data_IF_590037967069
#
_entry.id   IF_590037967069
#
_cell.length_a   1.000
_cell.length_b   1.000
_cell.length_c   1.000
_cell.angle_alpha   90.00
_cell.angle_beta   90.00
_cell.angle_gamma   90.00
#
_symmetry.space_group_name_H-M   'P 1'
#
loop_
_entity.id
_entity.type
_entity.pdbx_description
1 polymer ?
#
# COMPACT_ATOMS: atom_id res chain seq x y z
N UNK A 1 -14.96 26.02 -12.51
CA UNK A 1 -14.96 25.36 -11.94
C UNK A 1 -15.56 24.45 -10.65
N UNK A 2 -15.94 23.15 -11.11
CA UNK A 2 -17.25 22.81 -10.16
C UNK A 2 -16.42 21.73 -9.22
N UNK A 3 -15.96 22.27 -8.32
CA UNK A 3 -15.38 20.98 -6.66
C UNK A 3 -16.23 20.68 -6.44
N UNK A 4 -15.99 19.49 -5.78
CA UNK A 4 -16.76 18.27 -5.67
C UNK A 4 -16.66 17.63 -4.18
N UNK A 5 -16.73 17.45 -3.35
CA UNK A 5 -16.72 17.06 -2.26
C UNK A 5 -16.99 15.74 -1.50
N UNK A 6 -16.56 14.31 -1.67
CA UNK A 6 -17.06 13.37 -1.30
C UNK A 6 -16.90 12.74 0.19
N UNK A 7 -17.95 13.19 0.97
CA UNK A 7 -18.21 13.23 2.15
C UNK A 7 -18.17 11.27 2.42
N UNK A 8 -17.76 10.95 3.64
CA UNK A 8 -17.60 9.87 4.38
C UNK A 8 -19.11 9.19 4.52
N UNK A 9 -20.40 9.79 4.35
CA UNK A 9 -21.32 9.06 4.09
C UNK A 9 -21.49 8.54 3.36
N UNK A 10 -20.66 8.54 2.46
CA UNK A 10 -21.07 8.56 0.61
C UNK A 10 -22.00 9.14 -0.11
N UNK A 11 -22.38 10.47 0.12
CA UNK A 11 -22.75 11.64 -0.35
C UNK A 11 -21.74 12.54 -1.28
N UNK A 12 -22.44 13.32 -2.29
CA UNK A 12 -21.59 14.12 -2.68
C UNK A 12 -22.42 15.78 -2.40
N UNK A 13 -21.42 16.77 -1.76
CA UNK A 13 -21.52 18.01 -1.97
C UNK A 13 -21.10 18.93 -2.52
N UNK A 14 -21.52 20.01 -3.31
CA UNK A 14 -21.04 20.56 -4.38
C UNK A 14 -20.82 22.25 -3.24
N UNK A 15 -20.94 22.59 -2.22
CA UNK A 15 -20.92 23.67 -1.27
C UNK A 15 -19.90 23.57 -0.64
N UNK A 16 -19.25 24.60 -0.66
CA UNK A 16 -17.85 24.26 0.68
C UNK A 16 -18.38 23.61 1.74
N UNK A 17 -17.29 22.31 2.26
CA UNK A 17 -17.67 22.26 3.56
C UNK A 17 -16.83 22.32 4.30
N UNK A 18 -17.35 23.24 5.76
CA UNK A 18 -16.26 23.35 6.83
C UNK A 18 -15.55 22.06 6.93
N UNK A 19 -14.17 22.62 7.09
CA UNK A 19 -13.10 21.37 7.33
C UNK A 19 -13.24 21.36 9.02
N UNK A 20 -13.87 21.94 10.11
CA UNK A 20 -13.74 22.05 11.46
C UNK A 20 -15.02 21.14 11.75
N UNK A 21 -15.98 20.97 10.98
CA UNK A 21 -16.91 20.54 11.80
C UNK A 21 -17.48 19.35 10.42
N UNK A 22 -16.55 19.00 9.72
CA UNK A 22 -17.25 17.34 8.92
C UNK A 22 -15.73 16.20 9.72
N UNK A 23 -16.32 15.28 9.55
CA UNK A 23 -15.51 13.85 10.23
C UNK A 23 -14.59 13.54 8.86
N UNK A 24 -14.98 13.55 7.54
CA UNK A 24 -13.69 13.43 6.70
C UNK A 24 -14.06 13.88 5.40
N UNK A 25 -14.02 14.11 4.19
CA UNK A 25 -14.18 14.24 2.92
C UNK A 25 -12.88 14.63 2.17
N UNK A 26 -12.91 13.81 0.65
CA UNK A 26 -12.04 13.69 -0.14
C UNK A 26 -12.56 15.46 -1.30
N UNK A 27 -11.60 16.38 -1.43
CA UNK A 27 -12.11 17.26 -2.30
C UNK A 27 -11.48 16.74 -3.83
N UNK A 28 -12.45 17.09 -4.71
CA UNK A 28 -11.77 17.32 -6.51
C UNK A 28 -11.56 18.08 -6.51
N UNK A 29 -10.81 18.75 -7.62
CA UNK A 29 -10.59 20.14 -8.50
C UNK A 29 -9.89 19.49 -9.43
N UNK A 30 -10.12 20.00 -10.53
CA UNK A 30 -9.33 19.90 -11.79
C UNK A 30 -8.27 20.69 -12.27
N UNK A 31 -6.85 20.66 -12.95
CA UNK A 31 -6.02 21.33 -13.38
C UNK A 31 -5.87 21.24 -14.39
N UNK A 32 -5.09 21.48 -15.27
CA UNK A 32 -5.22 21.47 -16.41
C UNK A 32 -5.64 20.36 -17.25
N UNK A 33 -7.10 19.73 -16.87
CA UNK A 33 -7.95 18.96 -17.20
C UNK A 33 -7.69 17.46 -16.42
N UNK A 34 -7.02 17.50 -15.30
CA UNK A 34 -6.88 16.49 -14.84
C UNK A 34 -7.59 16.56 -13.86
N UNK A 35 -8.27 15.27 -13.16
CA UNK A 35 -8.77 15.27 -11.75
C UNK A 35 -7.90 15.23 -10.75
N UNK A 36 -7.59 15.79 -9.94
CA UNK A 36 -6.76 15.67 -8.52
C UNK A 36 -7.78 15.65 -7.53
N UNK A 37 -7.14 14.90 -6.30
CA UNK A 37 -7.76 15.02 -5.00
C UNK A 37 -6.88 15.01 -4.19
N UNK A 38 -7.60 15.53 -3.18
CA UNK A 38 -6.81 15.71 -1.94
C UNK A 38 -8.00 15.50 -0.96
N UNK A 39 -7.44 15.64 0.73
CA UNK A 39 -7.29 15.08 1.17
C UNK A 39 -6.97 15.55 2.67
N UNK A 40 -7.59 15.56 4.15
CA UNK A 40 -7.14 16.37 5.20
C UNK A 40 -5.52 15.05 5.70
N UNK A 41 -4.58 15.98 6.15
CA UNK A 41 -3.13 14.79 6.30
C UNK A 41 -2.85 14.31 5.59
N UNK A 42 -3.50 14.25 4.06
CA UNK A 42 -2.20 13.88 2.98
C UNK A 42 -1.17 13.87 2.89
N UNK A 43 -0.65 14.68 3.32
CA UNK A 43 1.26 15.12 3.35
C UNK A 43 1.64 14.18 3.88
N UNK A 44 1.54 13.33 4.49
CA UNK A 44 1.83 11.95 5.38
C UNK A 44 2.42 11.10 4.74
N UNK A 45 1.94 11.37 3.20
CA UNK A 45 1.81 10.36 1.69
C UNK A 45 3.15 10.86 1.85
N UNK A 46 3.86 12.33 1.22
CA UNK A 46 5.09 12.85 1.36
C UNK A 46 6.23 12.84 2.94
N UNK A 47 5.96 12.87 3.67
CA UNK A 47 6.48 12.83 4.46
C UNK A 47 7.10 10.86 4.25
N UNK A 48 6.14 9.74 4.32
CA UNK A 48 6.51 8.60 4.00
C UNK A 48 7.94 8.56 2.86
N UNK A 49 7.11 9.31 1.58
CA UNK A 49 7.91 9.02 0.90
C UNK A 49 9.43 9.45 0.56
N UNK A 50 9.62 10.60 0.99
CA UNK A 50 11.18 11.27 1.83
C UNK A 50 11.92 10.53 2.08
N UNK A 51 11.36 9.70 2.95
CA UNK A 51 12.42 8.45 4.40
C UNK A 51 12.33 7.51 3.17
N UNK A 52 11.48 6.59 2.67
CA UNK A 52 11.88 6.09 1.93
C UNK A 52 12.95 6.35 0.92
N UNK A 53 12.99 7.35 0.50
CA UNK A 53 13.94 7.67 -0.62
C UNK A 53 15.33 8.42 0.02
N UNK A 54 15.46 8.10 1.71
CA UNK A 54 16.35 7.96 2.58
C UNK A 54 17.25 6.78 2.16
N UNK A 55 15.84 5.90 2.41
CA UNK A 55 16.85 4.22 2.29
C UNK A 55 17.74 3.72 1.06
N UNK A 56 17.32 4.72 -0.10
CA UNK A 56 17.91 4.28 -1.15
C UNK A 56 19.74 4.61 -0.86
N UNK A 57 19.27 5.93 -0.38
CA UNK A 57 21.05 6.22 0.21
C UNK A 57 21.46 5.13 1.60
N UNK A 58 20.97 5.17 2.60
CA UNK A 58 20.97 3.87 3.45
C UNK A 58 21.52 2.74 2.53
N UNK A 59 21.17 2.29 1.87
CA UNK A 59 21.70 1.02 0.91
C UNK A 59 23.01 0.91 -0.15
N UNK A 60 22.99 2.69 -0.54
CA UNK A 60 24.38 2.68 -1.22
C UNK A 60 25.27 2.74 -0.11
N UNK A 61 24.88 3.54 1.14
CA UNK A 61 26.06 3.58 1.73
C UNK A 61 26.88 2.49 2.57
N UNK A 62 25.88 1.26 2.89
CA UNK A 62 25.95 -0.02 3.39
C UNK A 62 27.29 -0.52 2.21
N UNK A 63 26.89 -0.58 0.77
CA UNK A 63 27.99 -1.26 0.08
C UNK A 63 28.46 -0.27 -0.61
N UNK A 64 28.73 0.92 -0.73
CA UNK A 64 29.72 1.83 -1.16
C UNK A 64 29.61 2.76 -0.28
N UNK A 65 30.74 3.10 0.07
CA UNK A 65 30.96 4.05 1.78
C UNK A 65 31.53 5.26 1.18
N UNK A 66 32.53 5.57 -0.24
CA UNK A 66 32.93 6.37 -1.05
C UNK A 66 31.78 6.64 -1.79
N UNK A 67 30.90 7.55 -1.44
CA UNK A 67 29.41 8.22 -2.22
C UNK A 67 30.28 8.48 -3.80
N UNK A 68 31.49 9.81 -3.21
CA UNK A 68 31.64 10.25 -5.06
C UNK A 68 31.89 9.18 -5.91
N UNK A 69 33.22 8.26 -5.60
CA UNK A 69 33.58 7.05 -6.35
C UNK A 69 32.31 6.81 -7.21
N UNK A 70 31.04 6.55 -6.19
CA UNK A 70 29.92 5.49 -6.38
C UNK A 70 29.51 6.21 -7.50
N UNK A 71 29.20 7.49 -7.66
CA UNK A 71 28.53 8.11 -8.73
C UNK A 71 29.51 8.30 -10.11
N UNK A 72 30.80 8.53 -9.24
CA UNK A 72 32.00 8.35 -10.66
C UNK A 72 31.79 7.02 -11.62
N UNK A 73 30.94 5.90 -10.75
CA UNK A 73 31.12 4.46 -11.24
C UNK A 73 30.02 4.37 -11.89
N UNK A 74 28.82 5.10 -11.29
CA UNK A 74 27.28 5.12 -12.13
C UNK A 74 27.40 5.89 -12.99
N UNK A 75 27.94 6.76 -13.38
CA UNK A 75 27.97 7.80 -14.68
C UNK A 75 28.53 6.81 -15.68
N UNK A 76 29.51 5.51 -15.09
CA UNK A 76 30.07 4.84 -16.77
C UNK A 76 29.61 3.28 -16.61
N UNK A 77 28.95 3.39 -15.88
CA UNK A 77 27.80 1.79 -15.45
C UNK A 77 26.79 1.63 -17.13
N UNK A 78 26.27 0.68 -17.71
CA UNK A 78 25.65 0.34 -18.65
C UNK A 78 24.25 0.40 -18.13
N UNK A 79 23.01 0.67 -18.99
CA UNK A 79 21.95 1.20 -18.30
C UNK A 79 21.20 -0.28 -18.40
N UNK A 80 21.72 -1.26 -18.87
CA UNK A 80 21.53 -2.75 -17.79
C UNK A 80 21.48 -3.20 -16.83
N UNK A 81 22.23 -2.59 -15.82
CA UNK A 81 22.39 -2.81 -14.51
C UNK A 81 21.32 -2.42 -13.85
N UNK A 82 20.74 -1.15 -14.53
CA UNK A 82 19.64 -0.03 -13.33
C UNK A 82 18.41 -0.68 -13.95
N UNK A 83 18.21 -1.17 -15.38
CA UNK A 83 17.20 -1.39 -15.90
C UNK A 83 16.66 -2.79 -16.23
N UNK A 84 17.39 -3.66 -16.60
CA UNK A 84 17.24 -5.47 -17.21
C UNK A 84 16.32 -5.86 -15.98
N UNK A 85 15.50 -6.41 -16.64
CA UNK A 85 14.30 -7.28 -15.49
C UNK A 85 13.65 -6.67 -14.36
N UNK A 86 13.52 -5.65 -14.75
CA UNK A 86 12.58 -4.36 -13.37
C UNK A 86 12.32 -3.30 -14.31
N UNK A 87 12.46 -3.03 -15.68
CA UNK A 87 11.59 -1.80 -16.69
C UNK A 87 11.07 -2.71 -17.67
N UNK A 88 10.20 -2.22 -17.70
CA UNK A 88 9.69 -2.96 -19.10
C UNK A 88 10.18 -2.29 -20.72
N UNK A 89 10.44 -1.17 -20.66
CA UNK A 89 10.85 -0.02 -21.78
C UNK A 89 12.83 -0.94 -21.72
N UNK A 90 13.11 -1.67 -20.86
CA UNK A 90 14.29 -2.27 -21.13
C UNK A 90 14.33 -3.96 -21.83
N UNK A 91 14.27 -4.04 -23.47
CA UNK A 91 14.25 -5.14 -24.10
C UNK A 91 15.20 -6.19 -23.94
N UNK A 92 16.13 -6.41 -22.85
CA UNK A 92 16.62 -7.12 -22.70
C UNK A 92 16.47 -8.37 -21.77
N UNK A 93 16.97 -9.71 -22.65
CA UNK A 93 16.12 -11.04 -21.97
C UNK A 93 17.53 -11.51 -21.11
N UNK A 94 16.88 -12.90 -20.53
CA UNK A 94 17.67 -13.25 -19.62
C UNK A 94 19.16 -14.21 -20.09
N UNK A 95 18.63 -14.50 -21.52
CA UNK A 95 20.24 -14.62 -22.33
C UNK A 95 21.09 -13.62 -22.62
N UNK A 96 20.85 -12.55 -23.43
CA UNK A 96 21.44 -11.32 -23.35
C UNK A 96 22.57 -10.64 -22.15
N UNK A 97 21.06 -10.68 -20.73
CA UNK A 97 21.66 -10.11 -19.51
C UNK A 97 22.81 -11.23 -18.66
N UNK A 98 22.44 -12.41 -19.24
CA UNK A 98 23.89 -12.91 -18.58
C UNK A 98 25.49 -12.77 -19.70
N UNK A 99 24.67 -12.47 -21.20
CA UNK A 99 26.44 -12.46 -21.63
C UNK A 99 26.80 -11.30 -21.37
N UNK A 100 25.57 -9.99 -21.10
CA UNK A 100 26.36 -8.73 -20.55
C UNK A 100 27.06 -8.85 -19.23
N UNK A 101 26.28 -9.46 -18.25
CA UNK A 101 27.45 -9.75 -17.28
C UNK A 101 28.76 -10.20 -17.03
N UNK A 102 29.06 -11.56 -17.84
CA UNK A 102 30.30 -11.69 -17.91
C UNK A 102 30.90 -10.79 -19.12
N UNK A 103 30.95 -9.81 -20.03
CA UNK A 103 31.48 -8.83 -20.86
C UNK A 103 31.69 -7.74 -20.16
N UNK A 104 31.14 -7.88 -18.89
CA UNK A 104 31.34 -6.38 -18.50
C UNK A 104 32.01 -6.51 -17.07
N UNK A 105 31.87 -7.92 -16.47
CA UNK A 105 32.41 -8.14 -15.47
C UNK A 105 34.00 -7.74 -16.12
N UNK A 106 34.66 -8.05 -17.20
CA UNK A 106 36.53 -8.29 -17.49
C UNK A 106 36.50 -5.97 -17.52
N UNK A 107 35.61 -5.54 -17.25
CA UNK A 107 36.10 -4.00 -17.56
C UNK A 107 35.81 -3.46 -15.55
N UNK A 108 34.75 -3.87 -15.31
CA UNK A 108 34.03 -3.36 -13.48
C UNK A 108 34.44 -4.38 -12.53
N UNK A 109 34.62 -5.62 -12.94
CA UNK A 109 34.96 -6.70 -11.92
C UNK A 109 33.79 -6.90 -11.16
N UNK A 110 34.39 -7.06 -9.24
CA UNK A 110 32.87 -7.43 -8.85
C UNK A 110 32.44 -5.68 -8.31
N UNK A 111 32.77 -4.70 -8.44
CA UNK A 111 32.00 -3.41 -8.60
C UNK A 111 30.53 -3.82 -9.58
N UNK A 112 30.67 -4.60 -10.43
CA UNK A 112 29.16 -4.90 -11.51
C UNK A 112 28.57 -5.75 -10.19
N UNK A 113 28.29 -6.47 -9.48
CA UNK A 113 28.00 -7.35 -8.88
C UNK A 113 27.40 -6.92 -7.91
N UNK A 114 28.24 -5.57 -7.47
CA UNK A 114 27.64 -4.55 -6.35
C UNK A 114 26.34 -4.07 -6.65
N UNK A 115 27.15 -3.23 -8.00
CA UNK A 115 25.98 -2.36 -8.47
C UNK A 115 24.06 -3.06 -9.05
N UNK A 116 24.41 -4.75 -9.38
CA UNK A 116 23.16 -5.22 -9.32
C UNK A 116 22.68 -5.48 -8.48
N UNK A 117 23.83 -6.18 -6.95
CA UNK A 117 23.05 -6.08 -5.86
C UNK A 117 22.30 -5.11 -5.23
N UNK A 118 23.07 -3.89 -4.79
CA UNK A 118 22.25 -2.73 -4.39
C UNK A 118 21.15 -2.30 -5.51
N UNK A 119 20.72 -2.36 -6.51
CA UNK A 119 19.88 -1.84 -7.32
C UNK A 119 18.72 -3.12 -6.90
N UNK A 120 18.87 -4.28 -6.52
CA UNK A 120 17.96 -5.32 -6.52
C UNK A 120 17.34 -5.20 -4.86
N UNK A 121 18.38 -4.30 -4.37
CA UNK A 121 18.03 -3.72 -2.67
C UNK A 121 16.93 -2.34 -3.32
N UNK A 122 17.39 -1.73 -3.63
CA UNK A 122 16.86 -0.18 -4.31
C UNK A 122 15.03 -0.44 -4.80
N UNK A 123 15.11 -1.77 -5.15
CA UNK A 123 13.92 -2.37 -6.22
C UNK A 123 12.76 -2.65 -5.13
N UNK A 124 13.18 -3.09 -4.16
CA UNK A 124 12.01 -3.45 -3.34
C UNK A 124 11.89 -2.21 -2.59
N UNK A 125 12.70 -1.11 -2.70
CA UNK A 125 12.01 0.22 -1.72
C UNK A 125 11.36 1.02 -2.76
N UNK A 126 11.25 0.84 -4.64
CA UNK A 126 10.43 0.69 -5.20
C UNK A 126 9.16 0.54 -5.33
N UNK A 127 9.07 -0.57 -5.30
CA UNK A 127 7.96 -1.73 -4.77
C UNK A 127 6.85 -0.74 -3.76
N UNK A 128 7.70 -0.66 -2.74
CA UNK A 128 6.73 -0.41 -1.18
C UNK A 128 6.40 1.30 -1.84
N UNK A 129 6.52 1.74 -2.49
CA UNK A 129 7.14 3.67 -2.81
C UNK A 129 5.41 3.26 -3.98
N UNK A 130 5.22 2.10 -5.06
CA UNK A 130 4.36 2.10 -6.12
C UNK A 130 3.08 1.53 -4.69
N UNK A 131 3.42 0.54 -4.25
CA UNK A 131 2.04 -0.13 -3.33
C UNK A 131 1.92 1.08 -2.17
N UNK A 132 2.51 2.30 -2.20
CA UNK A 132 1.99 3.21 -1.26
C UNK A 132 1.03 4.00 -1.84
N UNK A 133 1.53 4.14 -3.20
CA UNK A 133 0.49 4.81 -4.17
C UNK A 133 -0.66 4.32 -4.66
N UNK A 134 -0.58 3.23 -4.78
CA UNK A 134 -1.63 2.27 -4.75
C UNK A 134 -2.83 1.99 -4.01
N UNK A 135 -2.14 2.13 -2.90
CA UNK A 135 -3.07 2.09 -1.65
C UNK A 135 -3.88 3.11 -1.48
N UNK A 136 -3.21 4.75 -1.84
CA UNK A 136 -3.93 5.81 -1.37
C UNK A 136 -4.66 5.95 -2.90
N UNK A 137 -4.82 5.53 -3.76
CA UNK A 137 -5.43 5.96 -4.96
C UNK A 137 -7.04 5.08 -4.82
N UNK A 138 -6.57 3.31 -4.18
CA UNK A 138 -7.51 2.52 -3.94
C UNK A 138 -8.29 2.93 -2.66
N UNK A 139 -7.47 4.24 -1.72
CA UNK A 139 -8.94 4.48 -0.50
C UNK A 139 -9.49 5.67 -0.95
N UNK A 140 -9.02 6.55 -1.83
CA UNK A 140 -9.23 7.45 -2.64
C UNK A 140 -10.65 6.58 -3.65
N UNK A 141 -10.72 6.17 -4.26
CA UNK A 141 -11.67 5.52 -5.41
C UNK A 141 -12.15 5.17 -4.84
N UNK A 142 -12.50 4.46 -3.14
CA UNK A 142 -13.77 3.96 -2.41
C UNK A 142 -14.38 4.96 -2.32
N UNK A 143 -14.24 5.86 -1.92
CA UNK A 143 -15.01 7.14 -1.28
C UNK A 143 -15.26 7.88 -2.72
N UNK A 144 -14.53 8.27 -3.62
CA UNK A 144 -15.26 8.57 -4.78
C UNK A 144 -16.38 7.99 -5.53
N UNK A 145 -15.80 6.54 -5.95
CA UNK A 145 -17.05 5.79 -6.64
C UNK A 145 -18.26 5.52 -5.71
N UNK A 146 -18.28 5.00 -4.15
CA UNK A 146 -19.38 4.87 -3.50
C UNK A 146 -20.18 6.30 -3.69
N UNK A 147 -19.16 7.22 -3.74
CA UNK A 147 -20.44 8.72 -3.65
C UNK A 147 -21.03 8.84 -5.20
N UNK A 148 -20.21 8.77 -6.09
CA UNK A 148 -20.64 8.72 -7.16
C UNK A 148 -21.62 7.48 -7.99
N UNK A 149 -21.95 6.59 -7.46
CA UNK A 149 -22.67 5.09 -7.84
C UNK A 149 -24.11 6.04 -7.77
N UNK A 150 -24.74 5.89 -8.81
CA UNK A 150 -26.13 6.19 -9.55
C UNK A 150 -27.24 5.28 -8.75
N UNK A 151 -27.94 5.86 -8.00
CA UNK A 151 -29.06 5.02 -7.13
C UNK A 151 -30.74 5.83 -7.89
N UNK A 152 -31.25 4.48 -8.66
CA UNK A 152 -32.50 5.00 -8.87
C UNK A 152 -33.41 4.51 -8.15
N UNK A 153 -34.05 5.42 -7.25
CA UNK A 153 -35.14 5.26 -5.89
C UNK A 153 -36.15 5.08 -6.63
N UNK A 154 -36.88 4.21 -6.72
CA UNK A 154 -38.36 3.98 -6.84
C UNK A 154 -39.09 4.08 -5.15
N UNK A 155 -40.60 5.01 -5.26
CA UNK A 155 -41.17 5.34 -4.36
C UNK A 155 -41.70 4.44 -3.34
N UNK A 156 -41.16 2.87 -3.48
CA UNK A 156 -41.20 1.72 -2.92
C UNK A 156 -40.29 1.42 -1.67
N UNK A 157 -39.28 2.63 -2.39
CA UNK A 157 -38.09 2.61 -1.35
C UNK A 157 -37.41 3.75 -0.21
N UNK A 158 -38.79 4.94 -0.34
CA UNK A 158 -39.01 6.11 0.43
C UNK A 158 -39.23 5.50 1.66
N UNK A 159 -38.52 6.30 2.59
CA UNK A 159 -37.79 6.19 4.20
C UNK A 159 -37.50 4.51 4.50
N UNK A 160 -36.49 4.19 3.59
CA UNK A 160 -36.34 2.71 4.08
C UNK A 160 -34.61 2.92 3.79
N UNK A 161 -34.04 1.42 4.53
CA UNK A 161 -32.16 1.08 3.98
C UNK A 161 -33.00 0.20 3.20
N UNK A 162 -32.35 0.06 2.07
CA UNK A 162 -31.94 -1.01 1.38
C UNK A 162 -30.33 -1.27 0.68
N UNK A 163 -30.03 -2.85 -0.22
CA UNK A 163 -29.26 -2.77 -0.34
C UNK A 163 -29.16 -3.43 -1.88
N UNK A 164 -28.18 -3.34 -2.53
CA UNK A 164 -27.79 -3.52 -3.97
C UNK A 164 -27.08 -4.27 -4.19
N UNK A 165 -27.13 -5.34 -4.57
CA UNK A 165 -25.52 -5.93 -5.59
C UNK A 165 -25.72 -5.64 -7.08
N UNK A 166 -24.56 -5.16 -7.19
CA UNK A 166 -24.19 -4.58 -8.80
C UNK A 166 -23.08 -4.94 -9.03
N UNK A 167 -22.65 -3.99 -10.13
CA UNK A 167 -21.39 -3.78 -10.72
C UNK A 167 -20.52 -3.26 -9.95
N UNK A 168 -21.17 -2.35 -9.11
CA UNK A 168 -20.50 -1.11 -8.58
C UNK A 168 -20.33 -1.50 -7.29
N UNK A 169 -21.13 -2.25 -6.87
CA UNK A 169 -20.67 -2.71 -5.53
C UNK A 169 -19.39 -3.73 -5.43
N UNK A 170 -19.47 -4.96 -6.81
CA UNK A 170 -18.33 -5.42 -6.81
C UNK A 170 -16.80 -4.71 -7.01
N UNK A 171 -16.94 -3.67 -7.40
CA UNK A 171 -16.12 -2.62 -7.84
C UNK A 171 -15.36 -2.12 -6.35
N UNK A 172 -16.51 -2.05 -5.28
CA UNK A 172 -15.97 -1.42 -4.11
C UNK A 172 -15.75 -2.46 -3.60
N UNK A 173 -15.92 -3.31 -3.48
CA UNK A 173 -15.46 -4.58 -2.52
C UNK A 173 -13.90 -5.42 -3.04
N UNK A 174 -13.62 -4.89 -4.83
CA UNK A 174 -12.45 -5.11 -5.23
C UNK A 174 -11.26 -4.25 -4.84
N UNK A 175 -11.85 -3.01 -4.48
CA UNK A 175 -11.09 -1.88 -4.26
C UNK A 175 -10.86 -1.83 -2.78
N UNK A 176 -11.32 -2.08 -1.95
CA UNK A 176 -10.62 -2.80 -0.76
C UNK A 176 -10.36 -3.84 -0.30
N UNK A 177 -10.00 -4.81 -0.89
CA UNK A 177 -9.69 -6.39 -0.95
C UNK A 177 -8.98 -5.82 -1.48
N UNK A 178 -7.78 -5.14 -2.51
CA UNK A 178 -7.28 -4.83 -2.97
C UNK A 178 -5.80 -3.57 -1.91
N UNK A 179 -6.24 -3.02 -1.43
CA UNK A 179 -5.81 -2.28 -0.98
C UNK A 179 -5.47 -3.05 0.47
N UNK A 180 -6.19 -3.94 1.03
CA UNK A 180 -5.38 -4.66 2.43
C UNK A 180 -4.23 -5.94 1.80
N UNK A 181 -4.12 -5.94 0.50
CA UNK A 181 -3.55 -7.49 -0.26
C UNK A 181 -2.12 -6.31 -0.72
N UNK A 182 -2.79 -5.01 -0.74
CA UNK A 182 -1.48 -3.91 -0.83
C UNK A 182 -0.81 -3.78 0.39
N UNK A 183 -1.13 -3.41 1.28
CA UNK A 183 -0.92 -2.99 2.63
C UNK A 183 -0.21 -4.20 3.54
N UNK A 184 -0.51 -5.93 3.42
CA UNK A 184 -0.23 -7.28 3.73
C UNK A 184 1.37 -6.84 2.69
N UNK A 185 1.51 -6.51 1.33
CA UNK A 185 2.68 -6.51 0.49
C UNK A 185 3.68 -5.81 1.36
N UNK A 186 3.15 -4.17 1.69
CA UNK A 186 4.11 -3.28 1.89
C UNK A 186 4.69 -4.05 3.57
N UNK A 187 4.06 -4.63 4.17
CA UNK A 187 4.94 -5.88 5.33
C UNK A 187 5.90 -6.80 5.01
N UNK A 188 5.26 -7.25 3.90
CA UNK A 188 6.04 -8.48 3.50
C UNK A 188 7.48 -7.91 3.04
N UNK A 189 7.74 -6.93 1.88
CA UNK A 189 9.12 -5.69 1.42
C UNK A 189 9.53 -5.16 2.24
N UNK A 190 8.70 -4.99 3.36
CA UNK A 190 9.56 -3.90 4.52
C UNK A 190 10.70 -5.53 5.50
N UNK A 191 9.68 -6.51 5.48
CA UNK A 191 10.58 -6.96 6.36
C UNK A 191 12.11 -7.80 5.56
N UNK A 192 11.59 -7.65 4.35
CA UNK A 192 12.61 -7.83 3.49
C UNK A 192 13.88 -6.78 3.67
N UNK A 193 13.08 -5.61 3.56
CA UNK A 193 14.54 -4.31 3.84
C UNK A 193 15.52 -4.63 4.92
N UNK A 194 14.88 -4.91 6.41
CA UNK A 194 15.20 -5.24 7.76
C UNK A 194 16.27 -6.35 7.54
N UNK A 195 15.81 -7.32 6.40
CA UNK A 195 16.54 -8.22 6.65
C UNK A 195 17.98 -8.24 5.70
N UNK A 196 18.08 -7.64 5.01
CA UNK A 196 19.23 -7.18 4.03
C UNK A 196 20.14 -5.92 4.65
N UNK A 197 19.39 -5.15 5.57
CA UNK A 197 20.30 -4.39 6.41
C UNK A 197 20.80 -4.80 7.67
N UNK A 198 20.25 -5.87 8.11
CA UNK A 198 20.87 -6.53 9.58
C UNK A 198 21.71 -7.79 9.38
N UNK A 199 21.68 -7.67 7.99
CA UNK A 199 22.64 -8.39 7.25
C UNK A 199 23.61 -8.84 6.13
N UNK A 200 24.31 -7.53 5.78
CA UNK A 200 25.19 -6.79 4.93
C UNK A 200 26.28 -7.92 4.07
N UNK A 201 25.56 -8.12 2.78
CA UNK A 201 26.77 -8.89 2.08
C UNK A 201 28.14 -7.92 2.05
N UNK A 202 29.49 -8.82 2.30
CA UNK A 202 30.87 -8.34 2.73
C UNK A 202 31.84 -8.32 1.11
N UNK A 203 31.30 -9.31 0.80
CA UNK A 203 31.46 -9.82 -0.38
C UNK A 203 31.23 -9.75 -1.85
N UNK A 204 31.42 -9.76 -2.87
CA UNK A 204 30.79 -9.54 -4.13
C UNK A 204 31.95 -10.26 -5.13
N UNK A 205 32.06 -11.29 -4.93
CA UNK A 205 32.71 -12.66 -5.85
C UNK A 205 32.09 -13.13 -7.04
N UNK A 206 30.60 -12.66 -6.59
CA UNK A 206 29.81 -13.13 -7.43
C UNK A 206 28.63 -12.64 -7.80
N UNK A 207 27.69 -12.44 -8.72
CA UNK A 207 26.24 -11.87 -8.20
C UNK A 207 25.41 -12.52 -7.53
N UNK A 208 25.00 -12.02 -6.11
CA UNK A 208 24.49 -13.05 -5.09
C UNK A 208 23.07 -12.70 -5.35
N UNK A 209 21.83 -13.53 -4.96
CA UNK A 209 20.87 -13.71 -4.27
C UNK A 209 20.76 -12.23 -3.37
N UNK A 210 19.22 -12.05 -3.25
CA UNK A 210 18.82 -11.07 -1.95
C UNK A 210 18.85 -12.26 -0.81
N UNK A 211 19.22 -11.58 0.48
CA UNK A 211 18.91 -12.44 1.75
C UNK A 211 17.57 -13.01 2.06
N UNK A 212 16.82 -12.11 1.21
CA UNK A 212 15.66 -11.45 1.67
C UNK A 212 14.97 -12.65 1.21
N UNK A 213 14.98 -12.49 -0.16
CA UNK A 213 14.41 -13.34 -1.42
C UNK A 213 13.39 -14.08 -0.56
N UNK A 214 13.53 -15.23 0.04
CA UNK A 214 12.25 -16.22 0.89
C UNK A 214 11.72 -15.62 2.16
N UNK A 215 12.08 -14.37 2.45
CA UNK A 215 11.57 -13.59 3.62
C UNK A 215 9.87 -12.98 3.57
N UNK A 216 9.62 -13.09 4.47
CA UNK A 216 7.90 -12.88 4.41
C UNK A 216 7.40 -12.48 5.82
N UNK A 217 6.38 -11.69 5.84
CA UNK A 217 5.70 -11.15 7.04
C UNK A 217 6.23 -11.84 8.42
N UNK A 218 6.18 -13.25 8.29
CA UNK A 218 5.99 -14.44 9.27
C UNK A 218 7.59 -14.31 10.01
N UNK A 219 8.69 -14.27 9.31
CA UNK A 219 9.77 -13.60 9.40
C UNK A 219 9.77 -13.05 10.45
N UNK A 220 9.38 -11.60 10.67
CA UNK A 220 9.78 -10.57 11.51
C UNK A 220 9.70 -11.06 13.00
N UNK A 221 9.46 -11.93 13.43
CA UNK A 221 9.93 -12.35 14.39
C UNK A 221 11.57 -12.82 14.62
N UNK A 222 12.18 -12.87 13.40
CA UNK A 222 13.41 -13.14 13.61
C UNK A 222 14.26 -12.47 13.35
N UNK A 223 13.60 -10.97 13.05
CA UNK A 223 14.50 -9.69 12.75
C UNK A 223 14.62 -9.07 14.46
N UNK A 224 15.78 -7.75 14.70
CA UNK A 224 15.63 -7.16 15.88
C UNK A 224 14.56 -6.29 16.03
N UNK A 225 13.27 -6.28 14.64
CA UNK A 225 12.08 -5.08 14.91
C UNK A 225 11.18 -5.26 15.45
N UNK A 226 11.40 -6.72 15.63
CA UNK A 226 9.76 -7.84 16.15
C UNK A 226 9.37 -6.95 17.40
N UNK A 227 8.01 -6.47 17.08
CA UNK A 227 7.43 -6.00 18.65
C UNK A 227 8.09 -4.39 18.66
N UNK A 228 8.62 -3.97 18.00
CA UNK A 228 9.33 -2.61 17.79
C UNK A 228 7.87 -1.72 18.38
N UNK A 229 7.58 -0.83 19.47
CA UNK A 229 6.69 0.07 19.35
C UNK A 229 5.97 1.07 18.53
N UNK A 230 4.95 1.50 18.57
CA UNK A 230 4.25 2.34 17.68
C UNK A 230 4.43 2.11 16.03
N UNK A 231 5.13 0.91 15.65
CA UNK A 231 5.82 0.95 14.15
C UNK A 231 4.96 -0.32 13.58
N UNK A 232 4.71 -0.29 12.39
CA UNK A 232 4.05 -1.40 12.01
C UNK A 232 4.94 -3.12 12.28
N UNK A 233 5.85 -3.44 13.10
CA UNK A 233 6.35 -4.31 13.67
C UNK A 233 5.74 -4.44 15.10
N UNK A 234 5.09 -3.96 15.41
CA UNK A 234 4.10 -3.79 16.55
C UNK A 234 2.81 -4.73 16.48
N UNK A 235 2.83 -5.91 17.38
CA UNK A 235 1.76 -6.52 17.82
C UNK A 235 0.30 -5.81 18.17
N UNK A 236 -0.19 -5.35 17.42
CA UNK A 236 -1.04 -4.39 16.85
C UNK A 236 -2.34 -4.66 16.15
N UNK A 237 -3.84 -4.08 16.63
CA UNK A 237 -5.17 -4.92 15.96
C UNK A 237 -5.35 -4.29 14.63
N UNK A 238 -4.50 -3.34 14.10
CA UNK A 238 -4.71 -2.92 12.67
C UNK A 238 -3.33 -4.07 11.92
N UNK A 239 -2.54 -4.09 12.12
CA UNK A 239 -1.65 -5.74 11.73
C UNK A 239 -2.59 -6.66 11.62
N UNK A 240 -2.92 -7.17 12.81
CA UNK A 240 -4.04 -8.38 12.96
C UNK A 240 -5.25 -8.17 11.89
N UNK A 241 -5.60 -7.22 12.02
CA UNK A 241 -7.20 -6.68 10.53
C UNK A 241 -6.41 -7.41 9.20
N UNK A 242 -5.27 -6.26 8.89
CA UNK A 242 -4.12 -6.59 7.74
C UNK A 242 -4.15 -7.79 7.29
N UNK A 243 -3.69 -8.41 8.10
CA UNK A 243 -3.35 -10.35 7.51
C UNK A 243 -4.91 -11.04 7.70
N UNK A 244 -5.84 -10.67 8.70
CA UNK A 244 -7.18 -11.61 8.38
C UNK A 244 -7.20 -11.13 7.13
N UNK A 245 -7.62 -10.15 6.80
CA UNK A 245 -8.60 -9.64 5.55
C UNK A 245 -7.56 -10.18 4.00
N UNK A 246 -6.11 -10.12 4.26
CA UNK A 246 -5.52 -10.31 2.86
C UNK A 246 -5.33 -11.79 2.92
N UNK A 247 -5.32 -12.64 4.17
CA UNK A 247 -5.78 -14.08 3.61
C UNK A 247 -6.84 -14.61 3.48
N UNK A 248 -8.05 -14.08 4.12
CA UNK A 248 -9.75 -14.20 3.42
C UNK A 248 -9.70 -14.19 2.13
N UNK A 249 -9.30 -12.64 1.36
CA UNK A 249 -9.00 -12.65 0.14
C UNK A 249 -8.18 -13.78 -0.76
N UNK A 250 -7.03 -13.85 -0.34
CA UNK A 250 -6.49 -14.18 -1.23
C UNK A 250 -6.54 -16.20 -1.10
N UNK A 251 -6.61 -16.38 0.31
CA UNK A 251 -7.18 -17.46 0.45
C UNK A 251 -9.06 -18.62 0.47
N UNK A 252 -9.67 -17.67 0.54
CA UNK A 252 -11.25 -17.83 0.94
C UNK A 252 -12.10 -17.45 -0.49
N UNK A 253 -11.33 -16.21 -1.07
CA UNK A 253 -11.92 -15.83 -2.79
C UNK A 253 -12.51 -14.28 -2.11
N UNK A 254 -12.90 -14.08 -1.03
CA UNK A 254 -13.54 -12.24 -0.58
C UNK A 254 -14.36 -13.01 0.54
N UNK A 255 -14.68 -11.78 1.80
CA UNK A 255 -14.79 -11.77 2.64
C UNK A 255 -16.16 -11.62 2.77
N UNK A 256 -17.09 -11.07 1.64
CA UNK A 256 -18.32 -11.69 1.43
C UNK A 256 -19.06 -11.87 0.01
N UNK A 257 -19.43 -13.15 0.33
CA UNK A 257 -19.98 -13.95 -0.68
C UNK A 257 -20.27 -12.91 -2.10
N UNK A 258 -21.86 -11.93 -1.55
CA UNK A 258 -22.27 -11.04 -2.70
C UNK A 258 -22.04 -9.56 -1.61
N UNK A 259 -20.96 -9.01 -2.49
CA UNK A 259 -21.20 -7.74 -1.88
C UNK A 259 -21.80 -6.61 -2.21
N UNK A 260 -22.28 -6.02 -1.10
CA UNK A 260 -23.51 -4.95 -1.00
C UNK A 260 -23.54 -3.82 -1.20
N UNK A 261 -23.93 -2.95 -1.65
CA UNK A 261 -24.02 -1.52 -1.41
C UNK A 261 -25.52 -1.45 -0.71
N UNK A 262 -25.06 -0.67 0.86
CA UNK A 262 -26.47 -0.25 1.47
C UNK A 262 -26.47 0.78 1.02
N UNK A 263 -27.95 1.74 0.87
CA UNK A 263 -28.40 2.84 0.56
C UNK A 263 -29.38 3.25 1.82
N UNK A 264 -29.70 4.22 2.24
CA UNK A 264 -30.41 5.03 2.85
C UNK A 264 -30.79 6.07 2.32
N UNK A 265 -32.66 5.80 2.44
CA UNK A 265 -33.50 6.42 1.70
C UNK A 265 -34.37 7.35 2.56
N UNK A 266 -34.39 8.76 2.77
CA UNK A 266 -35.57 9.52 3.76
C UNK A 266 -35.79 10.73 2.62
N UNK A 267 -37.50 10.65 2.73
CA UNK A 267 -38.23 11.69 1.73
C UNK A 267 -37.42 11.82 0.31
N UNK A 268 -37.70 10.61 -0.28
CA UNK A 268 -36.71 10.11 -1.61
C UNK A 268 -35.88 11.19 -1.91
N UNK A 269 -34.64 11.37 -0.95
CA UNK A 269 -33.22 11.84 -0.84
C UNK A 269 -32.59 10.42 -0.31
N UNK A 270 -31.55 10.39 -1.24
CA UNK A 270 -30.40 9.35 -0.64
C UNK A 270 -29.39 9.88 0.62
N UNK A 271 -29.64 9.45 1.60
CA UNK A 271 -28.66 10.79 2.73
C UNK A 271 -27.33 9.95 3.25
N UNK A 272 -27.01 8.53 2.75
CA UNK A 272 -26.31 7.77 2.72
C UNK A 272 -26.09 6.65 2.43
N UNK A 273 -24.75 5.91 1.59
CA UNK A 273 -24.00 5.04 0.86
C UNK A 273 -22.98 4.75 1.83
N UNK A 274 -23.26 2.98 1.61
CA UNK A 274 -22.14 2.46 2.74
C UNK A 274 -22.27 1.08 2.35
N UNK A 275 -20.46 0.23 2.86
CA UNK A 275 -20.56 -1.11 2.45
C UNK A 275 -20.41 -1.33 4.33
N UNK A 276 -20.67 -3.07 4.77
CA UNK A 276 -20.54 -3.15 6.13
C UNK A 276 -19.12 -3.96 5.81
N UNK A 277 -18.70 -3.80 7.17
CA UNK A 277 -17.69 -4.30 7.92
C UNK A 277 -17.83 -5.68 8.13
N UNK A 278 -16.86 -6.70 8.26
CA UNK A 278 -17.26 -8.08 8.81
C UNK A 278 -16.72 -8.01 10.43
N UNK A 279 -17.53 -8.10 10.90
CA UNK A 279 -17.72 -8.63 12.45
C UNK A 279 -15.59 -8.74 12.91
N UNK A 280 -14.89 -7.99 13.63
CA UNK A 280 -13.62 -8.83 14.13
C UNK A 280 -13.62 -8.93 16.04
N UNK A 281 -12.49 -9.63 16.31
CA UNK A 281 -12.53 -9.62 17.80
C UNK A 281 -10.76 -9.86 17.47
N UNK A 282 -10.43 -8.88 18.73
CA UNK A 282 -8.77 -8.99 18.66
C UNK A 282 -8.15 -8.98 17.36
N UNK A 283 -8.32 -8.00 16.04
CA UNK A 283 -8.05 -8.03 15.11
C UNK A 283 -8.00 -9.51 14.16
N UNK A 284 -8.75 -10.36 14.91
CA UNK A 284 -8.88 -11.77 13.35
C UNK A 284 -10.60 -11.36 13.17
N UNK A 285 -11.03 -11.97 11.81
CA UNK A 285 -12.14 -12.16 11.85
C UNK A 285 -13.12 -13.06 13.23
N UNK A 286 -14.27 -12.54 13.20
CA UNK A 286 -15.20 -13.09 14.02
C UNK A 286 -15.29 -14.73 13.76
N UNK A 287 -15.25 -15.65 14.35
CA UNK A 287 -15.30 -17.51 13.88
C UNK A 287 -16.29 -17.82 14.54
N UNK A 288 -16.93 -18.75 14.00
CA UNK A 288 -17.75 -20.10 14.35
C UNK A 288 -17.68 -21.36 13.49
N UNK A 289 -16.41 -21.86 13.45
CA UNK A 289 -16.13 -23.47 12.84
C UNK A 289 -15.42 -22.72 11.47
N UNK A 290 -16.33 -22.85 10.38
CA UNK A 290 -16.06 -22.05 8.93
C UNK A 290 -16.83 -20.91 8.82
N UNK A 291 -17.36 -20.21 9.38
CA UNK A 291 -18.07 -18.90 9.36
C UNK A 291 -17.68 -18.15 9.83
N UNK A 292 -17.25 -16.89 8.77
CA UNK A 292 -16.34 -16.03 9.08
C UNK A 292 -16.58 -14.25 8.92
N UNK A 293 -18.15 -14.36 8.25
CA UNK A 293 -18.88 -13.43 7.46
C UNK A 293 -19.76 -13.05 8.25
N UNK A 294 -19.49 -12.62 9.58
CA UNK A 294 -21.01 -11.98 10.30
C UNK A 294 -20.28 -10.26 10.65
N UNK A 295 -21.35 -9.97 10.87
CA UNK A 295 -21.97 -8.28 10.38
C UNK A 295 -23.07 -7.94 11.75
N UNK A 296 -22.79 -8.14 12.77
CA UNK A 296 -23.56 -8.35 13.89
C UNK A 296 -23.50 -6.94 14.35
N UNK A 297 -22.30 -6.08 14.33
CA UNK A 297 -21.87 -4.67 15.09
C UNK A 297 -22.31 -3.86 13.60
N UNK A 298 -22.83 -4.25 12.61
CA UNK A 298 -23.41 -2.78 11.73
C UNK A 298 -21.74 -1.91 11.36
N UNK A 299 -20.65 -2.64 11.46
CA UNK A 299 -19.69 -1.76 11.15
C UNK A 299 -19.51 -1.18 9.88
N UNK A 300 -19.61 -0.19 9.47
CA UNK A 300 -19.17 0.33 8.35
C UNK A 300 -17.85 0.55 7.76
N UNK A 301 -17.55 -0.08 6.49
CA UNK A 301 -15.91 0.39 5.81
C UNK A 301 -15.56 1.59 6.09
N UNK A 302 -16.76 2.95 5.65
CA UNK A 302 -16.89 4.14 5.62
C UNK A 302 -16.03 4.87 6.48
N UNK A 303 -16.63 4.31 7.79
CA UNK A 303 -15.77 5.20 8.98
C UNK A 303 -14.53 4.05 9.08
N UNK A 304 -14.55 2.70 9.48
CA UNK A 304 -13.13 2.49 9.54
C UNK A 304 -12.46 2.33 8.99
N UNK A 305 -12.54 2.64 7.66
CA UNK A 305 -11.07 2.74 6.56
C UNK A 305 -10.41 3.44 6.80
N UNK A 306 -11.21 5.08 7.21
CA UNK A 306 -10.48 6.32 7.61
C UNK A 306 -9.34 6.13 8.41
N UNK A 307 -10.26 5.33 9.63
CA UNK A 307 -8.92 5.25 10.68
C UNK A 307 -7.74 4.43 10.50
N UNK A 308 -8.25 2.87 9.59
CA UNK A 308 -7.21 1.98 9.38
C UNK A 308 -6.01 3.12 8.50
N UNK A 309 -6.45 3.63 7.37
CA UNK A 309 -5.54 4.19 6.26
C UNK A 309 -4.60 4.75 7.39
N UNK A 310 -4.95 6.02 8.40
CA UNK A 310 -4.47 7.03 9.17
C UNK A 310 -3.16 6.56 9.68
N UNK A 311 -3.65 5.43 10.73
CA UNK A 311 -2.83 4.49 11.31
C UNK A 311 -1.83 3.63 10.94
N UNK A 312 -2.28 3.48 9.49
CA UNK A 312 -1.53 2.39 9.09
C UNK A 312 0.22 3.37 8.15
N UNK A 313 -0.22 4.43 8.01
CA UNK A 313 0.52 5.43 7.50
C UNK A 313 1.56 6.12 8.73
N UNK A 314 0.67 6.35 9.73
CA UNK A 314 1.85 6.82 11.00
C UNK A 314 2.63 6.08 11.36
N UNK A 315 1.99 4.77 11.27
CA UNK A 315 2.90 3.47 11.96
C UNK A 315 4.43 2.88 10.62
N UNK A 316 3.63 3.46 9.28
CA UNK A 316 4.83 2.92 7.98
C UNK A 316 5.81 4.18 8.50
N UNK A 317 5.67 5.54 8.24
CA UNK A 317 6.36 6.28 8.49
C UNK A 317 7.20 6.04 9.94
N UNK A 318 6.84 5.75 10.78
CA UNK A 318 7.80 5.22 12.13
C UNK A 318 8.77 4.36 12.14
N UNK A 319 7.81 3.50 11.46
CA UNK A 319 9.06 1.92 10.68
C UNK A 319 9.98 2.37 9.96
N UNK A 320 10.10 3.39 8.75
CA UNK A 320 10.78 3.91 8.08
C UNK A 320 11.81 4.19 8.90
N UNK A 321 11.22 5.09 9.92
CA UNK A 321 12.53 6.08 10.42
C UNK A 321 13.11 5.58 11.16
N UNK A 322 12.77 4.45 11.92
CA UNK A 322 13.31 3.70 13.24
C UNK A 322 14.12 2.48 11.93
N UNK A 323 14.04 1.94 10.89
CA UNK A 323 14.85 1.14 9.93
C UNK A 323 16.40 2.41 9.60
N UNK A 324 16.00 3.75 8.84
CA UNK A 324 17.05 4.89 8.99
C UNK A 324 18.02 4.88 10.03
N UNK A 325 17.70 4.82 11.14
CA UNK A 325 18.50 5.04 12.12
C UNK A 325 19.06 4.02 12.80
N UNK A 326 18.47 2.45 12.22
CA UNK A 326 19.64 1.63 12.22
C UNK A 326 20.62 1.26 12.01
N UNK A 327 21.87 1.10 12.64
CA UNK A 327 23.38 0.92 12.55
C UNK A 327 23.86 -0.63 12.65
N UNK A 328 24.42 -1.29 11.91
CA UNK A 328 24.96 -2.31 11.87
C UNK A 328 25.92 -2.82 12.83
#
# INVERSE_FOLDING_TARGET
>A
MNTRYYLKNGTISVEPINEDNADFFIVNYEINGERKFFYKNDEILLNIDCELVSLYDKFRDIYFPDTEGYYKQLNSIPIFVQEAGQNSDCAIDTNLFNKLIGKFFNIFGNDLYRHLYLVDCQYIIGTIQNHLCEMNDLFIRFYVDICETTILCNDRFTDKTFHLTSLESRLLSATVESYFIKAYSILDLLTKIIYEIENPIKKFNKYEKLISNEKIWGDRKKTKFNNEPETLFEECELVKIIESLRNETVHNGSWELNPKLFVVNKENNITEKFMLFPDFDQGRLSCVKNRKHFFSKSTKINDIFVKLHFEFMNRLLKTVKKILAYTT
#
